data_IF_742103880753
#
_entry.id   IF_742103880753
#
_cell.length_a   1.000
_cell.length_b   1.000
_cell.length_c   1.000
_cell.angle_alpha   90.00
_cell.angle_beta   90.00
_cell.angle_gamma   90.00
#
_symmetry.space_group_name_H-M   'P 1'
#
loop_
_entity.id
_entity.type
_entity.pdbx_description
1 polymer ?
#
# COMPACT_ATOMS: atom_id res chain seq x y z
N UNK A 1 53.26 -4.99 -58.58
CA UNK A 1 51.30 -4.58 -58.83
C UNK A 1 50.59 -5.46 -59.49
N UNK A 2 50.89 -6.62 -59.94
CA UNK A 2 50.11 -7.44 -60.57
C UNK A 2 49.36 -8.97 -59.86
N UNK A 3 50.54 -9.43 -58.84
CA UNK A 3 50.05 -10.31 -57.84
C UNK A 3 49.04 -10.03 -56.70
N UNK A 4 48.66 -8.51 -56.45
CA UNK A 4 47.50 -8.39 -55.60
C UNK A 4 45.79 -8.27 -56.07
N UNK A 5 46.10 -8.13 -57.39
CA UNK A 5 44.81 -8.25 -58.00
C UNK A 5 44.30 -9.50 -58.38
N UNK A 6 44.86 -10.34 -58.21
CA UNK A 6 44.82 -11.86 -58.16
C UNK A 6 44.27 -12.61 -57.06
N UNK A 7 44.63 -12.02 -55.90
CA UNK A 7 44.06 -12.45 -54.63
C UNK A 7 42.75 -11.71 -54.25
N UNK A 8 42.71 -10.73 -54.80
CA UNK A 8 40.86 -9.93 -54.63
C UNK A 8 39.90 -10.55 -55.39
N UNK A 9 40.61 -11.06 -56.39
CA UNK A 9 39.75 -11.95 -57.75
C UNK A 9 39.32 -12.40 -56.84
N UNK A 10 40.24 -13.66 -56.28
CA UNK A 10 39.44 -15.61 -55.99
C UNK A 10 38.82 -15.00 -55.07
N UNK A 11 39.18 -13.95 -53.71
CA UNK A 11 38.12 -13.52 -52.83
C UNK A 11 36.66 -12.84 -53.15
N UNK A 12 36.59 -12.33 -54.25
CA UNK A 12 35.62 -11.91 -54.94
C UNK A 12 34.63 -12.98 -55.52
N UNK A 13 35.52 -14.52 -56.12
CA UNK A 13 34.79 -15.30 -56.83
C UNK A 13 34.53 -16.54 -55.58
N UNK A 14 34.80 -16.78 -54.66
CA UNK A 14 34.37 -17.37 -53.46
C UNK A 14 33.75 -16.91 -52.74
N UNK A 15 33.49 -15.68 -52.44
CA UNK A 15 31.99 -14.72 -52.03
C UNK A 15 31.25 -15.09 -53.02
N UNK A 16 31.03 -14.41 -54.37
CA UNK A 16 29.79 -15.35 -55.35
C UNK A 16 29.84 -16.58 -55.19
N UNK A 17 30.25 -17.81 -55.59
CA UNK A 17 30.00 -19.11 -55.14
C UNK A 17 29.49 -19.12 -53.83
N UNK A 18 29.90 -18.26 -52.66
CA UNK A 18 28.97 -18.92 -51.46
C UNK A 18 27.78 -18.02 -51.02
N UNK A 19 27.61 -16.87 -52.06
CA UNK A 19 26.09 -16.12 -52.24
C UNK A 19 25.15 -16.91 -53.06
N UNK A 20 25.87 -17.18 -53.95
CA UNK A 20 24.53 -18.11 -54.89
C UNK A 20 24.02 -19.51 -54.21
N UNK A 21 25.00 -20.08 -53.46
CA UNK A 21 24.64 -21.30 -52.99
C UNK A 21 23.98 -21.03 -51.29
N UNK A 22 23.93 -19.95 -50.83
CA UNK A 22 23.41 -19.70 -49.36
C UNK A 22 22.60 -17.97 -49.49
N UNK A 23 22.85 -17.65 -50.34
CA UNK A 23 22.25 -16.57 -50.33
C UNK A 23 20.84 -15.95 -50.66
N UNK A 24 19.97 -17.29 -50.76
CA UNK A 24 18.38 -17.71 -50.40
C UNK A 24 18.30 -17.60 -48.87
N UNK A 25 18.94 -18.55 -47.81
CA UNK A 25 19.12 -18.67 -47.58
C UNK A 25 18.91 -17.65 -46.30
N UNK A 26 20.00 -17.23 -46.33
CA UNK A 26 20.29 -15.53 -45.73
C UNK A 26 19.57 -14.46 -46.28
N UNK A 27 18.83 -14.33 -46.90
CA UNK A 27 18.09 -13.55 -47.49
C UNK A 27 16.81 -13.79 -47.03
N UNK A 28 15.90 -14.78 -47.07
CA UNK A 28 14.75 -15.58 -45.99
C UNK A 28 15.07 -15.20 -44.32
N UNK A 29 16.66 -15.67 -44.00
CA UNK A 29 16.70 -15.35 -42.46
C UNK A 29 16.61 -14.09 -42.31
N UNK A 30 17.11 -12.87 -42.79
CA UNK A 30 17.18 -11.72 -42.83
C UNK A 30 15.68 -10.88 -42.71
N UNK A 31 14.74 -11.41 -43.70
CA UNK A 31 13.48 -11.00 -43.90
C UNK A 31 12.58 -11.63 -42.56
N UNK A 32 12.63 -12.64 -42.66
CA UNK A 32 12.16 -13.20 -41.02
C UNK A 32 12.75 -12.11 -40.03
N UNK A 33 13.77 -11.96 -39.49
CA UNK A 33 14.69 -11.35 -38.64
C UNK A 33 14.08 -9.66 -38.76
N UNK A 34 14.41 -9.13 -39.86
CA UNK A 34 12.94 -8.24 -39.76
C UNK A 34 11.54 -7.93 -39.31
N UNK A 35 10.95 -8.89 -39.87
CA UNK A 35 9.49 -8.47 -39.63
C UNK A 35 9.33 -9.27 -38.05
N UNK A 36 9.99 -10.13 -37.32
CA UNK A 36 10.07 -10.21 -35.82
C UNK A 36 10.42 -8.87 -35.25
N UNK A 37 11.20 -8.08 -35.70
CA UNK A 37 11.94 -6.91 -35.46
C UNK A 37 10.79 -5.99 -35.20
N UNK A 38 10.14 -5.93 -36.45
CA UNK A 38 9.16 -4.79 -36.93
C UNK A 38 7.86 -4.93 -35.98
N UNK A 39 7.50 -6.45 -35.92
CA UNK A 39 6.49 -7.01 -34.70
C UNK A 39 6.79 -6.55 -33.48
N UNK A 40 8.13 -6.83 -33.21
CA UNK A 40 7.66 -6.23 -31.36
C UNK A 40 8.04 -4.91 -31.68
N UNK A 41 8.47 -3.84 -32.60
CA UNK A 41 8.70 -2.26 -32.22
C UNK A 41 7.29 -1.90 -32.48
N UNK A 42 6.12 -2.37 -33.57
CA UNK A 42 4.66 -1.93 -33.41
C UNK A 42 4.38 -2.47 -32.12
N UNK A 43 4.55 -3.76 -31.39
CA UNK A 43 3.88 -3.78 -30.20
C UNK A 43 4.25 -2.97 -28.90
N UNK A 44 5.76 -2.86 -28.76
CA UNK A 44 5.90 -1.67 -28.42
C UNK A 44 5.87 -0.20 -28.56
N UNK A 45 5.49 0.12 -29.48
CA UNK A 45 4.60 1.46 -29.50
C UNK A 45 3.11 1.43 -29.87
N UNK A 46 2.51 0.41 -29.62
CA UNK A 46 1.11 0.53 -29.02
C UNK A 46 0.86 0.09 -27.64
N UNK A 47 1.71 -0.54 -27.44
CA UNK A 47 1.47 -0.67 -25.70
C UNK A 47 2.28 0.33 -24.62
N UNK A 48 3.23 1.24 -25.43
CA UNK A 48 3.38 3.09 -24.91
C UNK A 48 2.04 3.48 -25.43
N UNK A 49 1.22 3.60 -26.40
CA UNK A 49 0.30 4.73 -26.41
C UNK A 49 -0.75 4.10 -25.29
N UNK A 50 -0.94 2.91 -25.21
CA UNK A 50 -1.91 2.73 -24.02
C UNK A 50 -1.43 3.37 -22.55
N UNK A 51 -0.42 2.97 -22.46
CA UNK A 51 0.20 3.88 -21.23
C UNK A 51 0.06 4.83 -21.19
N UNK A 52 0.73 5.85 -21.83
CA UNK A 52 0.52 7.48 -22.28
C UNK A 52 -1.27 7.23 -22.13
N UNK A 53 -2.11 6.77 -22.86
CA UNK A 53 -3.47 7.13 -22.41
C UNK A 53 -4.38 6.83 -20.89
N UNK A 54 -3.81 6.00 -20.35
CA UNK A 54 -3.72 5.33 -18.91
C UNK A 54 -3.46 6.49 -18.26
N UNK A 55 -2.16 6.98 -18.25
CA UNK A 55 -1.62 8.06 -17.45
C UNK A 55 -2.49 9.38 -17.13
N UNK A 56 -2.93 10.00 -18.73
CA UNK A 56 -4.05 10.56 -18.34
C UNK A 56 -4.99 10.39 -17.69
N UNK A 57 -5.82 9.32 -17.70
CA UNK A 57 -6.65 9.36 -17.13
C UNK A 57 -6.42 8.99 -15.40
N UNK A 58 -5.60 8.31 -15.43
CA UNK A 58 -4.77 8.59 -13.79
C UNK A 58 -4.62 9.64 -13.57
N UNK A 59 -4.00 10.25 -14.09
CA UNK A 59 -3.95 12.47 -13.41
C UNK A 59 -5.56 12.55 -13.23
N UNK A 60 -6.29 12.01 -13.98
CA UNK A 60 -7.89 12.73 -13.54
C UNK A 60 -8.33 12.37 -12.49
N UNK A 61 -8.19 11.02 -12.22
CA UNK A 61 -8.63 10.46 -11.38
C UNK A 61 -7.53 11.32 -9.70
N UNK A 62 -6.36 11.56 -10.31
CA UNK A 62 -5.46 11.78 -9.13
C UNK A 62 -6.08 13.33 -8.56
N UNK A 63 -6.30 14.19 -9.94
CA UNK A 63 -7.12 15.35 -9.90
C UNK A 63 -8.19 15.56 -8.80
N UNK A 64 -9.38 14.55 -9.16
CA UNK A 64 -10.42 14.06 -8.67
C UNK A 64 -10.20 14.32 -7.19
N UNK A 65 -9.20 13.16 -6.37
CA UNK A 65 -9.11 12.86 -5.47
C UNK A 65 -8.41 13.59 -4.27
N UNK A 66 -7.84 14.94 -5.20
CA UNK A 66 -7.47 16.19 -4.37
C UNK A 66 -9.02 16.71 -4.07
N UNK A 67 -9.47 16.92 -5.08
CA UNK A 67 -10.83 18.08 -4.87
C UNK A 67 -12.22 17.37 -4.11
N UNK A 68 -11.52 15.86 -4.28
CA UNK A 68 -12.95 14.96 -3.13
C UNK A 68 -13.87 14.69 -4.40
N UNK A 69 -13.93 14.88 -5.79
CA UNK A 69 -14.88 14.53 -6.77
C UNK A 69 -14.93 13.20 -7.26
N UNK A 70 -15.70 12.58 -5.70
CA UNK A 70 -15.74 11.33 -6.73
C UNK A 70 -16.60 10.77 -7.38
N UNK A 71 -17.63 11.96 -8.28
CA UNK A 71 -17.76 11.93 -9.38
C UNK A 71 -17.04 11.70 -10.36
N UNK A 72 -16.29 12.36 -10.81
CA UNK A 72 -15.77 12.53 -11.85
C UNK A 72 -14.16 11.36 -11.80
N UNK A 73 -13.88 11.28 -10.31
CA UNK A 73 -13.30 9.64 -10.14
C UNK A 73 -13.75 8.91 -10.79
N UNK A 74 -14.91 8.42 -10.48
CA UNK A 74 -15.85 6.98 -11.57
C UNK A 74 -15.77 6.80 -12.81
N UNK A 75 -16.45 8.62 -13.64
CA UNK A 75 -15.94 8.16 -14.72
C UNK A 75 -15.12 8.10 -15.32
N UNK A 76 -13.56 9.00 -14.91
CA UNK A 76 -12.04 8.38 -15.31
C UNK A 76 -12.17 6.68 -15.08
N UNK A 77 -12.23 6.03 -13.83
CA UNK A 77 -11.95 4.89 -13.28
C UNK A 77 -12.93 3.74 -14.08
N UNK A 78 -13.78 4.05 -14.08
CA UNK A 78 -14.48 3.13 -15.58
C UNK A 78 -13.91 3.18 -16.69
N UNK A 79 -13.58 4.32 -17.55
CA UNK A 79 -12.68 4.69 -18.48
C UNK A 79 -11.20 3.41 -18.74
N UNK A 80 -10.62 4.26 -17.49
CA UNK A 80 -9.22 2.86 -17.23
C UNK A 80 -9.18 1.71 -17.23
N UNK A 81 -10.38 1.75 -16.24
CA UNK A 81 -10.94 -0.26 -16.29
C UNK A 81 -11.36 -0.99 -17.31
N UNK A 82 -12.07 -0.06 -18.28
CA UNK A 82 -12.80 -1.05 -19.32
C UNK A 82 -11.33 -0.71 -20.24
N UNK A 83 -10.94 -0.13 -20.43
CA UNK A 83 -10.05 -0.15 -22.01
C UNK A 83 -8.47 -0.23 -21.67
N UNK A 84 -8.14 -0.17 -20.57
CA UNK A 84 -6.22 0.50 -19.99
C UNK A 84 -6.19 -0.59 -18.52
N UNK A 85 -6.81 -1.54 -18.34
CA UNK A 85 -6.88 -2.61 -17.55
C UNK A 85 -5.45 -3.56 -17.32
N UNK A 86 -4.60 -3.45 -18.25
CA UNK A 86 -3.58 -4.41 -18.53
C UNK A 86 -2.40 -3.47 -18.10
N UNK A 87 -2.67 -2.28 -18.17
CA UNK A 87 -1.65 -1.27 -17.97
C UNK A 87 -1.08 -1.08 -16.47
N UNK A 88 -0.20 -0.24 -16.00
CA UNK A 88 0.38 -0.40 -14.62
C UNK A 88 -0.43 0.69 -13.66
N UNK A 89 -1.52 1.75 -14.32
CA UNK A 89 -1.75 2.78 -13.80
C UNK A 89 -3.23 2.33 -13.67
N UNK A 90 -3.99 1.45 -14.36
CA UNK A 90 -5.35 1.05 -14.01
C UNK A 90 -5.59 0.50 -12.31
N UNK A 91 -4.66 -0.47 -11.78
CA UNK A 91 -4.39 -1.10 -10.38
C UNK A 91 -4.12 0.40 -9.69
N UNK A 92 -3.72 1.42 -10.00
CA UNK A 92 -3.00 2.27 -8.95
C UNK A 92 -4.25 3.52 -8.99
N UNK A 93 -5.11 3.63 -9.66
CA UNK A 93 -6.16 4.31 -10.09
C UNK A 93 -7.15 3.70 -9.03
N UNK A 94 -7.55 2.76 -9.64
CA UNK A 94 -8.68 1.55 -8.57
C UNK A 94 -8.11 1.95 -7.37
N UNK A 95 -6.64 1.64 -6.79
CA UNK A 95 -6.64 1.75 -5.26
C UNK A 95 -7.01 3.72 -5.15
N UNK A 96 -6.41 4.50 -5.30
CA UNK A 96 -7.06 5.85 -5.43
C UNK A 96 -8.47 6.19 -4.84
N UNK A 97 -9.02 5.06 -6.06
CA UNK A 97 -10.54 5.97 -5.93
C UNK A 97 -11.42 4.73 -5.01
N UNK A 98 -10.68 3.55 -4.49
CA UNK A 98 -11.09 2.78 -3.19
C UNK A 98 -10.56 3.58 -2.48
N UNK A 99 -9.51 4.32 -2.09
CA UNK A 99 -9.35 4.98 -1.13
C UNK A 99 -10.19 6.35 -0.28
N UNK A 100 -10.71 6.94 -1.66
CA UNK A 100 -11.89 8.37 -2.28
C UNK A 100 -13.21 7.51 -1.30
N UNK A 101 -13.57 6.72 -2.03
CA UNK A 101 -14.78 5.88 -1.51
C UNK A 101 -14.65 5.63 -0.45
N UNK A 102 -13.43 4.81 0.32
CA UNK A 102 -13.21 4.67 1.66
C UNK A 102 -13.44 6.05 2.81
N UNK A 103 -12.86 6.72 2.33
CA UNK A 103 -12.94 8.19 3.10
C UNK A 103 -14.52 8.95 3.10
N UNK A 104 -15.15 8.97 1.93
CA UNK A 104 -16.35 9.03 0.96
C UNK A 104 -17.46 8.40 2.57
N UNK A 105 -16.95 7.22 3.34
CA UNK A 105 -17.94 6.32 4.18
C UNK A 105 -18.56 5.01 2.98
N UNK A 106 -18.33 4.73 2.15
CA UNK A 106 -18.35 3.93 0.43
C UNK A 106 -17.74 2.71 1.16
N UNK A 107 -17.61 1.75 2.30
CA UNK A 107 -17.00 1.20 2.50
C UNK A 107 -16.94 -0.03 1.23
N UNK A 108 -18.16 -0.73 1.37
CA UNK A 108 -18.68 -1.65 0.09
C UNK A 108 -17.82 -1.52 -1.16
N UNK A 109 -18.01 -0.36 -1.74
CA UNK A 109 -17.88 0.21 -3.06
C UNK A 109 -15.89 0.26 -2.69
N UNK A 110 -15.08 0.86 -1.91
CA UNK A 110 -13.87 0.59 -1.57
C UNK A 110 -13.93 -0.79 -1.75
N UNK A 111 -14.27 -1.32 -0.98
CA UNK A 111 -13.87 -3.22 -0.67
C UNK A 111 -14.11 -3.86 -2.58
N UNK A 112 -14.91 -3.35 -2.79
CA UNK A 112 -15.27 -3.65 -4.41
C UNK A 112 -13.71 -3.40 -5.78
N UNK A 113 -13.60 -2.19 -5.13
CA UNK A 113 -12.36 -1.75 -6.09
C UNK A 113 -11.14 -2.18 -5.54
N UNK A 114 -10.99 -2.52 -4.35
CA UNK A 114 -9.54 -3.11 -3.92
C UNK A 114 -9.44 -4.22 -4.27
N UNK A 115 -10.63 -4.62 -4.11
CA UNK A 115 -10.73 -6.68 -5.18
C UNK A 115 -10.83 -6.58 -6.28
N UNK A 116 -10.73 -5.75 -6.73
CA UNK A 116 -10.69 -5.69 -8.37
C UNK A 116 -9.12 -5.20 -8.48
N UNK A 117 -8.68 -4.48 -7.64
CA UNK A 117 -6.93 -4.34 -7.63
C UNK A 117 -6.73 -6.12 -7.83
N UNK A 118 -6.77 -6.65 -6.31
CA UNK A 118 -6.05 -7.94 -6.33
C UNK A 118 -6.29 -8.79 -7.83
N UNK A 119 -7.34 -8.57 -8.46
CA UNK A 119 -8.03 -9.62 -9.37
C UNK A 119 -7.16 -9.25 -10.81
N UNK A 120 -6.74 -7.60 -11.28
CA UNK A 120 -6.28 -7.32 -12.29
C UNK A 120 -4.84 -6.82 -12.02
N UNK A 121 -4.27 -6.42 -10.80
CA UNK A 121 -3.17 -6.06 -11.55
C UNK A 121 -1.52 -7.05 -11.47
N UNK A 122 -1.30 -6.50 -12.24
CA UNK A 122 0.21 -7.55 -12.77
C UNK A 122 1.38 -7.97 -11.76
N UNK A 123 1.58 -6.62 -10.91
CA UNK A 123 2.41 -6.76 -9.97
C UNK A 123 1.73 -7.64 -8.48
N UNK A 124 2.23 -8.20 -7.66
CA UNK A 124 2.12 -8.85 -6.75
C UNK A 124 2.18 -8.60 -5.63
N UNK A 125 3.05 -7.32 -5.82
CA UNK A 125 2.91 -6.54 -4.57
C UNK A 125 1.78 -5.35 -4.27
N UNK A 126 1.42 -4.90 -5.80
CA UNK A 126 0.01 -4.38 -5.95
C UNK A 126 -1.31 -4.78 -5.35
N UNK A 127 -0.66 -6.19 -6.02
CA UNK A 127 -1.82 -7.23 -5.08
C UNK A 127 -2.30 -7.20 -3.40
N UNK A 128 -0.90 -7.44 -3.11
CA UNK A 128 -0.70 -6.87 -1.65
C UNK A 128 -1.16 -6.14 -1.07
N UNK A 129 -1.05 -4.62 -1.77
CA UNK A 129 -1.31 -3.53 -1.26
C UNK A 129 -3.03 -3.63 -1.58
N UNK A 130 -4.08 -4.38 -2.23
CA UNK A 130 -4.99 -4.72 -1.97
C UNK A 130 -5.91 -5.11 -1.66
N UNK A 131 -4.97 -6.65 -0.76
CA UNK A 131 -5.40 -7.11 0.28
C UNK A 131 -4.93 -6.67 1.72
N UNK A 132 -4.11 -5.75 1.86
CA UNK A 132 -3.81 -5.16 3.20
C UNK A 132 -5.36 -4.29 3.52
N UNK A 133 -5.55 -3.46 2.61
CA UNK A 133 -6.33 -2.63 2.27
C UNK A 133 -8.27 -3.09 2.22
N UNK A 134 -8.22 -4.37 1.93
CA UNK A 134 -9.80 -5.27 2.21
C UNK A 134 -9.85 -5.51 3.62
N UNK A 135 -8.60 -6.21 3.80
CA UNK A 135 -8.75 -6.90 5.08
C UNK A 135 -8.47 -5.56 6.93
N UNK A 136 -8.08 -4.20 6.14
CA UNK A 136 -8.39 -2.83 7.35
C UNK A 136 -10.25 -2.68 6.78
N UNK A 137 -10.59 -2.56 5.63
CA UNK A 137 -11.89 -2.22 5.77
C UNK A 137 -12.68 -3.38 6.67
N UNK A 138 -12.26 -4.65 6.24
CA UNK A 138 -13.08 -5.54 7.08
C UNK A 138 -12.88 -5.71 8.70
N UNK A 139 -11.54 -4.86 9.08
CA UNK A 139 -11.53 -4.95 10.77
C UNK A 139 -12.47 -3.78 11.27
N UNK A 140 -12.52 -2.98 10.03
CA UNK A 140 -13.11 -1.43 10.50
C UNK A 140 -14.77 -1.92 10.39
N UNK A 141 -15.22 -2.77 9.89
CA UNK A 141 -16.38 -3.18 9.93
C UNK A 141 -16.87 -4.19 10.70
N UNK A 142 -16.04 -4.93 11.68
CA UNK A 142 -15.83 -5.60 12.86
C UNK A 142 -15.70 -6.87 12.16
N UNK A 143 -15.40 -7.34 11.39
CA UNK A 143 -15.56 -8.65 10.47
C UNK A 143 -14.25 -8.96 10.75
N UNK A 144 -13.70 -9.75 11.91
CA UNK A 144 -11.89 -10.07 11.99
C UNK A 144 -11.78 -11.31 11.66
N UNK A 145 -12.88 -12.13 11.54
CA UNK A 145 -12.11 -13.44 11.24
C UNK A 145 -12.27 -13.19 9.54
N UNK A 146 -13.06 -12.26 8.76
CA UNK A 146 -12.66 -12.31 7.35
C UNK A 146 -11.54 -11.73 6.81
N UNK A 147 -11.11 -10.38 7.81
CA UNK A 147 -9.94 -9.86 8.11
C UNK A 147 -8.51 -10.46 8.14
N UNK A 148 -8.89 -11.59 9.33
CA UNK A 148 -7.24 -12.55 9.68
C UNK A 148 -7.81 -13.74 8.27
N UNK A 149 -9.09 -14.07 7.66
CA UNK A 149 -8.59 -15.24 6.32
C UNK A 149 -8.04 -14.22 5.24
N UNK A 150 -8.18 -12.61 4.67
CA UNK A 150 -7.89 -12.22 3.54
C UNK A 150 -5.99 -12.12 4.22
N UNK A 151 -5.93 -12.09 5.40
CA UNK A 151 -4.37 -11.40 5.97
C UNK A 151 -3.57 -13.11 5.57
N UNK A 152 -4.03 -14.39 5.66
CA UNK A 152 -3.81 -15.72 5.35
C UNK A 152 -3.64 -15.61 3.87
N UNK A 153 -3.03 -14.89 3.30
CA UNK A 153 -3.74 -14.89 1.52
C UNK A 153 -2.10 -14.38 1.29
N UNK A 154 -1.42 -15.16 0.15
CA UNK A 154 0.06 -15.21 -0.40
C UNK A 154 0.38 -13.82 -0.79
N UNK A 155 1.43 -13.63 -0.36
CA UNK A 155 1.87 -11.97 -0.36
C UNK A 155 3.55 -12.07 -0.69
N UNK A 156 3.92 -10.81 -0.65
CA UNK A 156 5.34 -11.17 -1.29
C UNK A 156 5.94 -11.04 0.07
N UNK A 157 7.40 -11.67 0.28
CA UNK A 157 7.94 -11.36 1.80
C UNK A 157 8.40 -10.09 2.27
N UNK A 158 8.44 -8.83 1.38
CA UNK A 158 8.69 -7.75 2.25
C UNK A 158 7.77 -7.41 2.87
N UNK A 159 6.06 -7.59 2.81
CA UNK A 159 4.86 -7.37 3.24
C UNK A 159 4.89 -8.28 4.51
N UNK A 160 5.68 -9.27 4.75
CA UNK A 160 5.14 -9.94 6.07
C UNK A 160 4.70 -9.36 7.44
N UNK A 161 6.09 -8.40 7.61
CA UNK A 161 5.82 -7.67 8.55
C UNK A 161 4.68 -7.03 8.70
N UNK A 162 4.17 -5.88 7.48
CA UNK A 162 3.01 -5.46 7.89
C UNK A 162 1.65 -5.65 7.74
N UNK A 163 1.82 -7.42 7.20
CA UNK A 163 0.63 -7.94 7.19
C UNK A 163 0.75 -8.81 8.62
N UNK A 164 1.71 -8.98 9.58
CA UNK A 164 1.85 -9.26 11.10
C UNK A 164 1.34 -8.38 11.64
N UNK A 165 1.47 -7.44 11.87
CA UNK A 165 1.01 -6.20 12.23
C UNK A 165 -0.33 -5.69 11.95
N UNK A 166 -1.16 -5.79 10.62
CA UNK A 166 -2.42 -5.66 10.68
C UNK A 166 -3.01 -6.70 11.54
N UNK A 167 -2.91 -8.13 11.28
CA UNK A 167 -2.87 -9.20 11.52
C UNK A 167 -3.46 -9.11 13.43
N UNK A 168 -2.38 -8.50 13.91
CA UNK A 168 -2.47 -8.03 15.28
C UNK A 168 -3.68 -6.84 16.12
N UNK A 169 -3.57 -5.91 14.80
CA UNK A 169 -4.81 -5.16 15.63
C UNK A 169 -5.86 -5.79 15.08
N UNK A 170 -6.17 -6.90 14.13
CA UNK A 170 -7.85 -7.47 13.85
C UNK A 170 -7.34 -8.53 15.31
N UNK A 171 -6.97 -9.06 15.94
CA UNK A 171 -6.39 -9.81 16.97
C UNK A 171 -7.01 -8.46 17.99
N UNK A 172 -6.57 -7.93 18.07
CA UNK A 172 -6.81 -7.10 19.52
C UNK A 172 -8.32 -6.85 19.15
N UNK A 173 -8.36 -6.13 18.12
CA UNK A 173 -10.12 -5.37 17.95
C UNK A 173 -10.76 -6.64 18.29
N UNK A 174 -10.46 -7.89 17.67
CA UNK A 174 -11.86 -8.88 18.30
C UNK A 174 -11.48 -9.47 19.89
N UNK A 175 -10.48 -8.93 20.38
CA UNK A 175 -10.29 -9.08 21.97
C UNK A 175 -9.31 -10.03 22.31
N UNK A 176 -8.69 -11.10 21.08
CA UNK A 176 -7.87 -11.58 21.37
C UNK A 176 -6.22 -11.52 21.60
N UNK A 177 -6.12 -10.92 22.77
CA UNK A 177 -5.20 -10.14 23.60
C UNK A 177 -3.89 -11.05 23.45
N UNK A 178 -3.83 -12.34 23.49
CA UNK A 178 -2.42 -13.11 23.38
C UNK A 178 -2.12 -13.52 22.33
N UNK A 179 -2.96 -13.87 21.56
CA UNK A 179 -3.09 -13.59 19.87
C UNK A 179 -2.31 -12.52 18.99
N UNK A 180 -3.02 -11.55 19.24
CA UNK A 180 -2.47 -10.03 19.22
C UNK A 180 -0.74 -10.10 19.74
N UNK A 181 -0.81 -10.32 20.70
CA UNK A 181 0.70 -9.97 20.81
C UNK A 181 1.71 -10.76 20.34
N UNK A 182 1.70 -11.82 20.20
CA UNK A 182 1.84 -13.19 19.19
C UNK A 182 2.32 -12.34 17.96
N UNK A 183 1.26 -11.77 17.30
CA UNK A 183 1.08 -11.45 15.89
C UNK A 183 2.11 -10.30 15.77
N UNK A 184 2.09 -9.48 16.85
CA UNK A 184 3.44 -8.32 16.66
C UNK A 184 4.43 -8.50 17.03
N UNK A 185 5.04 -9.68 17.72
CA UNK A 185 6.02 -9.86 18.03
C UNK A 185 6.97 -10.60 16.80
N UNK A 186 5.84 -11.28 15.89
CA UNK A 186 6.24 -11.80 14.50
C UNK A 186 6.24 -10.84 13.62
N UNK A 187 5.47 -9.70 13.40
CA UNK A 187 5.82 -8.43 13.33
C UNK A 187 6.84 -8.04 13.12
N UNK A 188 7.37 -7.77 14.31
CA UNK A 188 8.86 -6.91 14.52
C UNK A 188 9.59 -7.80 14.13
N UNK A 189 9.43 -9.10 14.49
CA UNK A 189 10.58 -9.83 13.67
C UNK A 189 10.89 -9.74 11.89
N UNK A 190 10.22 -9.66 11.67
CA UNK A 190 9.89 -9.51 9.42
C UNK A 190 10.73 -7.84 9.51
N UNK A 191 10.10 -6.71 10.29
CA UNK A 191 10.49 -5.72 9.93
C UNK A 191 11.97 -5.17 10.53
N UNK A 192 12.51 -4.65 8.75
CA UNK A 192 13.50 -4.05 9.15
C UNK A 192 13.87 -3.10 10.47
N UNK A 193 15.10 -3.58 11.41
CA UNK A 193 15.37 -2.99 12.48
C UNK A 193 15.36 -1.29 12.02
N UNK A 194 15.99 -0.86 11.12
CA UNK A 194 16.33 0.62 10.85
C UNK A 194 14.88 1.54 10.78
N UNK A 195 13.84 0.44 10.21
CA UNK A 195 12.66 1.02 9.67
C UNK A 195 11.78 1.63 11.05
N UNK A 196 11.08 3.26 10.84
CA UNK A 196 10.90 4.11 11.36
C UNK A 196 9.25 3.54 12.05
N UNK A 197 8.77 2.09 10.77
CA UNK A 197 7.29 1.68 11.21
C UNK A 197 7.43 0.89 12.52
N UNK A 198 8.80 -0.18 12.94
CA UNK A 198 8.94 -0.66 13.62
C UNK A 198 8.44 -0.13 15.36
N UNK A 199 9.04 0.81 15.47
CA UNK A 199 8.49 1.84 16.54
C UNK A 199 7.24 1.89 17.33
N UNK A 200 6.06 2.21 15.69
CA UNK A 200 4.60 2.02 15.70
C UNK A 200 4.43 0.94 16.36
N UNK A 201 4.56 -0.11 15.47
CA UNK A 201 4.37 -1.58 16.07
C UNK A 201 4.91 -2.03 17.74
N UNK A 202 5.71 -1.51 18.29
CA UNK A 202 6.70 -1.97 19.24
C UNK A 202 5.47 -1.61 20.32
N UNK A 203 5.03 0.23 20.07
CA UNK A 203 4.24 0.90 21.15
C UNK A 203 3.06 0.16 21.09
N UNK A 204 2.26 -0.53 20.15
CA UNK A 204 0.93 -1.72 20.29
C UNK A 204 1.26 -2.72 20.36
N UNK A 205 2.66 -3.60 20.60
CA UNK A 205 2.50 -4.71 21.07
C UNK A 205 2.67 -4.50 22.80
N UNK A 206 3.15 -3.60 23.41
CA UNK A 206 3.46 -2.88 24.76
C UNK A 206 2.59 -2.35 25.03
N UNK A 207 1.63 -2.00 24.59
CA UNK A 207 0.32 -1.35 25.06
C UNK A 207 -0.87 -2.66 25.58
N UNK A 208 -0.35 -3.83 25.15
CA UNK A 208 -1.21 -4.98 25.41
C UNK A 208 -0.27 -5.87 26.56
N UNK A 209 0.71 -5.47 26.63
CA UNK A 209 1.64 -6.13 27.82
C UNK A 209 1.65 -5.38 29.40
N UNK A 210 1.47 -3.86 28.72
CA UNK A 210 1.98 -3.16 29.87
C UNK A 210 0.65 -2.98 31.00
N UNK A 211 -0.88 -3.32 30.77
CA UNK A 211 -1.86 -3.36 31.40
C UNK A 211 -1.86 -5.14 32.16
N UNK A 212 -1.29 -5.93 31.99
CA UNK A 212 -0.62 -7.05 33.00
C UNK A 212 0.30 -6.66 33.84
N UNK A 213 1.09 -5.85 33.66
CA UNK A 213 2.53 -5.85 33.83
C UNK A 213 2.34 -4.34 34.94
N UNK A 214 1.55 -3.53 34.94
CA UNK A 214 0.94 -2.14 35.78
C UNK A 214 -0.63 -2.77 36.68
N UNK A 215 -1.02 -4.12 36.65
CA UNK A 215 -2.31 -4.47 37.24
C UNK A 215 -1.04 -5.58 38.42
N UNK A 216 -0.64 -6.20 37.59
CA UNK A 216 0.27 -6.91 38.51
C UNK A 216 1.54 -5.94 39.63
N UNK A 217 2.20 -5.20 39.22
CA UNK A 217 2.78 -4.22 40.04
C UNK A 217 1.28 -3.62 41.23
N UNK A 218 0.40 -3.31 40.84
CA UNK A 218 -0.57 -2.62 41.42
C UNK A 218 -0.84 -3.50 42.68
N UNK A 219 -1.39 -5.02 42.12
CA UNK A 219 -1.33 -5.85 43.20
C UNK A 219 0.01 -6.41 43.99
N UNK A 220 0.93 -6.12 43.50
CA UNK A 220 2.34 -6.63 44.39
C UNK A 220 2.60 -5.47 45.63
N UNK A 221 2.27 -3.91 45.33
CA UNK A 221 1.92 -3.03 45.95
C UNK A 221 1.03 -2.84 47.10
N UNK A 222 0.06 -3.70 46.87
CA UNK A 222 -0.91 -3.74 47.73
C UNK A 222 -0.88 -4.55 48.77
N UNK A 223 -0.15 -5.67 48.46
CA UNK A 223 0.46 -6.49 49.62
C UNK A 223 1.24 -6.25 50.45
N UNK A 224 1.98 -5.04 50.63
CA UNK A 224 3.15 -4.96 51.77
C UNK A 224 2.96 -3.51 52.27
N UNK A 225 1.87 -3.24 53.15
CA UNK A 225 1.62 -2.37 54.57
C UNK A 225 0.55 -2.75 55.44
N UNK A 226 0.42 -3.50 55.66
CA UNK A 226 -0.62 -3.48 57.29
C UNK A 226 0.80 -3.05 58.38
N UNK A 227 1.37 -2.06 58.66
CA UNK A 227 1.76 -1.50 59.84
C UNK A 227 1.17 -0.43 60.36
N UNK A 228 0.35 -0.32 61.57
CA UNK A 228 -0.03 0.70 62.36
C UNK A 228 0.67 1.55 62.83
N UNK A 229 0.03 3.04 62.72
CA UNK A 229 1.20 3.88 63.76
C UNK A 229 -0.44 5.35 63.92
N UNK A 230 -0.17 5.37 64.82
CA UNK A 230 -1.54 6.01 65.68
C UNK A 230 -1.84 7.13 64.85
N UNK A 231 -2.27 7.69 65.45
CA UNK A 231 -3.21 9.41 65.40
C UNK A 231 -2.72 9.86 66.28
N UNK A 232 -2.66 11.88 66.25
CA UNK A 232 -2.96 12.66 67.19
C UNK A 232 -3.92 13.39 66.37
N UNK A 233 -5.21 13.61 66.63
CA UNK A 233 -5.98 15.05 66.69
C UNK A 233 -5.37 16.56 66.63
N UNK A 234 -5.86 17.13 65.45
CA UNK A 234 -6.13 18.89 65.92
C UNK A 234 -7.02 19.67 64.35
N UNK A 235 -8.10 19.93 64.73
CA UNK A 235 -9.15 20.24 64.14
C UNK A 235 -8.97 22.25 64.78
N UNK A 236 -9.32 23.19 64.42
CA UNK A 236 -9.92 23.69 63.45
C UNK A 236 -9.26 25.03 62.58
N UNK A 237 -9.60 25.38 61.44
CA UNK A 237 -9.74 26.73 61.59
C UNK A 237 -10.82 27.29 59.91
N UNK A 238 -11.66 28.12 59.44
CA UNK A 238 -12.17 28.45 58.30
C UNK A 238 -11.45 29.90 57.96
N UNK A 239 -11.32 30.28 56.87
CA UNK A 239 -12.10 31.63 55.78
C UNK A 239 -11.76 31.07 54.74
N UNK A 240 -12.86 31.21 54.16
CA UNK A 240 -14.38 32.04 53.33
C UNK A 240 -13.46 33.34 52.16
N UNK A 241 -14.28 33.33 51.29
CA UNK A 241 -13.97 34.62 50.30
C UNK A 241 -13.47 34.43 48.62
N UNK A 242 -13.86 33.74 47.67
CA UNK A 242 -14.35 34.70 46.73
C UNK A 242 -13.89 35.41 45.71
N UNK A 243 -14.26 35.11 44.29
CA UNK A 243 -14.37 35.63 43.13
C UNK A 243 -15.06 35.24 42.07
N UNK A 244 -15.85 35.20 41.32
CA UNK A 244 -16.29 35.44 40.02
C UNK A 244 -15.40 35.61 38.93
N UNK A 245 -15.35 34.99 37.60
CA UNK A 245 -14.65 35.48 36.58
C UNK A 245 -15.52 37.04 35.61
N UNK A 246 -14.37 37.81 35.26
CA UNK A 246 -15.22 38.84 34.70
C UNK A 246 -15.49 38.55 32.82
N UNK A 247 -16.46 38.99 32.48
CA UNK A 247 -16.96 38.90 31.34
C UNK A 247 -16.37 39.34 29.93
N UNK A 248 -16.52 38.73 28.87
CA UNK A 248 -16.21 39.50 27.35
C UNK A 248 -16.42 40.59 27.07
N UNK A 249 -16.05 41.55 25.54
CA UNK A 249 -16.26 42.89 25.52
C UNK A 249 -16.67 42.36 24.37
N UNK A 250 -18.49 42.32 24.17
CA UNK A 250 -18.72 42.72 22.68
C UNK A 250 -18.27 44.45 22.05
N UNK A 251 -17.78 44.39 20.48
CA UNK A 251 -18.04 45.38 19.90
C UNK A 251 -18.50 45.13 18.42
N UNK A 252 -19.40 46.16 18.29
CA UNK A 252 -20.12 46.43 17.24
C UNK A 252 -19.17 47.48 16.21
N UNK A 253 -19.08 47.42 15.13
CA UNK A 253 -18.53 48.63 14.39
C UNK A 253 -18.81 48.03 12.51
N UNK A 254 -19.94 48.75 12.52
CA UNK A 254 -20.35 48.44 10.63
C UNK A 254 -20.06 50.03 10.11
N UNK A 255 -19.88 49.68 8.21
CA UNK A 255 -19.59 50.69 7.29
C UNK A 255 -18.34 50.38 7.04
N UNK A 256 -18.29 50.45 5.92
CA UNK A 256 -18.67 50.56 4.55
C UNK A 256 -18.46 49.64 2.69
#
# INVERSE_FOLDING_TARGET
MALYDLEEQDQIDDLKAWWTRYGGTVTVALVIGCLVIAGVQGWRWYAGKREENASVLYGAVSEAARTKDTAKARDAIAQITDRYAATAYAPRAALLYAKMLYDAGDRNGAKAQYAWVVEHAPEEEVKAIGRYRIAQVEIDDKQYDAALATLDAKHPASFDGMFADLRGDALAAAGRVADARSAYENALAKLDAKSPYRNFVQVKHDALGGSTTQAQAASAAGSGKSASIAAPSAAPAAVASGAAPPAAPTDHGAVK
#
